data_IF_427629229079
#
_entry.id   IF_427629229079
#
_cell.length_a   1.000
_cell.length_b   1.000
_cell.length_c   1.000
_cell.angle_alpha   90.00
_cell.angle_beta   90.00
_cell.angle_gamma   90.00
#
_symmetry.space_group_name_H-M   'P 1'
#
loop_
_entity.id
_entity.type
_entity.pdbx_description
1 polymer ?
#
# COMPACT_ATOMS: atom_id res chain seq x y z
N UNK A 1 -23.73 9.96 -0.10
CA UNK A 1 -22.35 10.22 -0.78
C UNK A 1 -21.67 8.46 -1.11
N UNK A 2 -21.59 8.57 -2.23
CA UNK A 2 -20.94 7.69 -3.16
C UNK A 2 -19.35 7.51 -3.30
N UNK A 3 -18.75 6.39 -2.50
CA UNK A 3 -17.37 6.96 -2.54
C UNK A 3 -16.82 5.25 -3.37
N UNK A 4 -16.07 5.82 -4.22
CA UNK A 4 -14.88 4.83 -4.76
C UNK A 4 -13.94 4.44 -4.05
N UNK A 5 -13.04 3.30 -4.20
CA UNK A 5 -12.14 2.46 -2.88
C UNK A 5 -11.07 1.57 -3.15
N UNK A 6 -10.04 1.11 -3.07
CA UNK A 6 -9.89 -0.09 -2.95
C UNK A 6 -9.78 -0.85 -1.55
N UNK A 7 -10.25 -1.93 -1.58
CA UNK A 7 -10.17 -2.77 -0.84
C UNK A 7 -9.36 -2.24 0.96
N UNK A 8 -7.79 -2.18 0.19
CA UNK A 8 -6.88 -1.50 1.41
C UNK A 8 -7.08 -0.57 2.05
N UNK A 9 -7.47 0.68 0.78
CA UNK A 9 -7.90 1.71 1.42
C UNK A 9 -9.14 1.50 2.09
N UNK A 10 -9.97 1.09 2.01
CA UNK A 10 -11.62 1.03 2.78
C UNK A 10 -11.13 0.44 4.12
N UNK A 11 -10.36 -0.44 4.31
CA UNK A 11 -10.09 -1.10 5.44
C UNK A 11 -9.15 -0.49 6.24
N UNK A 12 -8.11 0.58 5.81
CA UNK A 12 -7.07 1.43 6.61
C UNK A 12 -7.25 2.60 6.70
N UNK A 13 -7.51 3.55 6.10
CA UNK A 13 -7.73 4.62 5.66
C UNK A 13 -9.47 5.66 6.05
N UNK A 14 -10.63 4.99 5.74
CA UNK A 14 -11.99 5.20 5.58
C UNK A 14 -12.22 5.31 7.69
N UNK A 15 -11.65 3.82 8.40
CA UNK A 15 -12.35 4.20 9.40
C UNK A 15 -11.59 5.21 10.49
N UNK A 16 -10.37 5.71 9.86
CA UNK A 16 -10.02 7.15 11.07
C UNK A 16 -10.70 8.54 10.17
N UNK A 17 -11.66 8.31 9.05
CA UNK A 17 -12.11 9.67 8.39
C UNK A 17 -13.62 9.59 8.59
N UNK A 18 -14.54 8.33 8.16
CA UNK A 18 -15.91 8.78 8.06
C UNK A 18 -16.37 8.60 9.36
N UNK A 19 -16.32 8.33 10.79
CA UNK A 19 -16.62 8.35 11.91
C UNK A 19 -16.91 9.21 12.32
N UNK A 20 -15.95 10.82 11.96
CA UNK A 20 -15.79 11.86 12.57
C UNK A 20 -16.87 12.29 11.48
N UNK A 21 -16.62 12.12 10.31
CA UNK A 21 -18.03 12.84 9.26
C UNK A 21 -18.93 12.10 8.88
N UNK A 22 -19.74 11.08 9.63
CA UNK A 22 -21.09 10.51 9.52
C UNK A 22 -21.35 11.52 11.42
N UNK A 23 -20.72 11.73 12.34
CA UNK A 23 -20.93 12.30 13.43
C UNK A 23 -21.60 13.78 13.26
N UNK A 24 -20.73 14.53 12.12
CA UNK A 24 -20.95 15.49 11.88
C UNK A 24 -21.74 16.27 11.05
N UNK A 25 -22.40 15.17 9.91
CA UNK A 25 -23.44 15.25 8.97
C UNK A 25 -23.97 13.82 9.11
N UNK A 26 -24.65 13.60 10.07
CA UNK A 26 -26.02 12.51 10.05
C UNK A 26 -26.68 12.35 8.88
N UNK A 27 -26.99 13.21 8.44
CA UNK A 27 -28.18 12.56 7.87
C UNK A 27 -28.15 12.59 6.17
N UNK A 28 -26.59 12.22 6.02
CA UNK A 28 -25.27 11.77 4.53
C UNK A 28 -25.37 10.40 4.34
N UNK A 29 -26.22 9.94 4.30
CA UNK A 29 -25.80 8.08 3.91
C UNK A 29 -24.82 8.04 3.07
N UNK A 30 -23.90 7.48 3.55
CA UNK A 30 -23.11 7.04 2.64
C UNK A 30 -22.61 5.38 2.55
N UNK A 31 -22.23 5.25 1.09
CA UNK A 31 -22.03 4.13 0.19
C UNK A 31 -20.36 3.91 0.09
N UNK A 32 -20.12 3.18 -0.17
CA UNK A 32 -18.97 2.64 -0.38
C UNK A 32 -19.35 1.44 -1.58
N UNK A 33 -18.07 1.87 -3.08
CA UNK A 33 -18.02 1.06 -4.07
C UNK A 33 -16.47 0.61 -3.74
N UNK A 34 -16.30 -0.71 -3.36
CA UNK A 34 -14.83 -1.37 -3.21
C UNK A 34 -14.39 -1.60 -4.36
N UNK A 35 -13.58 -1.39 -5.08
CA UNK A 35 -13.11 -2.11 -6.44
C UNK A 35 -11.72 -2.18 -6.68
N UNK A 36 -11.23 -2.72 -7.08
CA UNK A 36 -9.62 -2.88 -7.80
C UNK A 36 -9.19 -1.11 -8.56
N UNK A 37 -8.20 -0.68 -8.18
CA UNK A 37 -7.67 0.98 -8.68
C UNK A 37 -7.78 0.97 -10.12
N UNK A 38 -7.27 0.22 -11.27
CA UNK A 38 -8.18 0.59 -12.60
C UNK A 38 -9.24 0.38 -13.05
N UNK A 39 -10.05 -0.29 -11.65
CA UNK A 39 -11.66 0.22 -12.42
C UNK A 39 -12.70 1.40 -11.38
N UNK A 40 -11.36 2.38 -10.45
CA UNK A 40 -12.04 3.21 -9.52
C UNK A 40 -12.29 4.80 -10.64
N UNK A 41 -11.35 4.62 -11.78
CA UNK A 41 -11.49 5.69 -12.45
C UNK A 41 -12.90 5.44 -13.45
N UNK A 42 -13.31 4.53 -14.28
CA UNK A 42 -14.70 3.99 -14.26
C UNK A 42 -15.46 4.49 -13.48
N UNK A 43 -15.72 4.21 -12.72
CA UNK A 43 -16.61 4.31 -11.61
C UNK A 43 -17.29 6.00 -11.39
N UNK A 44 -15.62 6.74 -11.17
CA UNK A 44 -16.24 8.26 -10.68
C UNK A 44 -16.50 8.64 -12.70
N UNK A 45 -15.81 8.28 -13.65
CA UNK A 45 -16.35 8.47 -14.63
C UNK A 45 -17.81 8.21 -15.23
N UNK A 46 -18.58 7.07 -14.74
CA UNK A 46 -19.65 6.74 -15.46
C UNK A 46 -20.28 7.09 -14.16
N UNK A 47 -20.57 8.38 -13.10
CA UNK A 47 -20.65 9.18 -12.14
C UNK A 47 -21.54 7.80 -10.95
N UNK A 48 -20.89 6.20 -11.20
CA UNK A 48 -20.99 5.58 -10.39
C UNK A 48 -20.80 5.91 -8.50
N UNK A 49 -19.83 6.60 -8.53
CA UNK A 49 -19.46 6.95 -7.18
C UNK A 49 -19.60 8.73 -7.52
N UNK A 50 -19.55 9.24 -5.89
CA UNK A 50 -19.89 10.94 -6.26
C UNK A 50 -18.06 11.16 -6.87
N UNK A 51 -16.89 10.74 -5.94
CA UNK A 51 -15.35 10.40 -6.18
C UNK A 51 -14.88 9.57 -6.06
N UNK A 52 -13.52 9.23 -5.56
CA UNK A 52 -12.80 8.04 -5.62
C UNK A 52 -11.46 8.58 -5.23
N UNK A 53 -11.08 7.35 -4.04
CA UNK A 53 -9.58 7.96 -3.61
C UNK A 53 -8.82 6.82 -4.17
N UNK A 54 -7.99 7.52 -4.84
CA UNK A 54 -6.70 7.00 -5.92
C UNK A 54 -5.62 7.27 -6.26
N UNK A 55 -4.59 6.64 -6.76
CA UNK A 55 -3.32 7.04 -6.96
C UNK A 55 -3.24 7.96 -8.27
N UNK A 56 -2.76 9.06 -8.42
CA UNK A 56 -1.99 9.95 -9.53
C UNK A 56 -0.77 9.67 -10.43
N UNK A 57 -0.92 9.86 -11.58
CA UNK A 57 -1.87 10.37 -12.29
C UNK A 57 -2.39 9.44 -12.95
N UNK A 58 -3.37 10.05 -13.50
CA UNK A 58 -4.71 8.38 -14.07
C UNK A 58 -4.56 9.31 -15.86
N UNK A 59 -5.01 8.48 -16.47
CA UNK A 59 -4.94 8.91 -17.79
C UNK A 59 -6.57 9.38 -18.63
N UNK A 60 -7.53 9.43 -17.37
CA UNK A 60 -8.73 9.77 -17.20
C UNK A 60 -8.79 11.28 -17.42
N UNK A 61 -8.94 12.15 -18.72
CA UNK A 61 -9.17 13.50 -18.66
C UNK A 61 -10.42 14.21 -18.59
N UNK A 62 -11.26 13.37 -18.15
CA UNK A 62 -12.38 13.49 -17.44
C UNK A 62 -12.66 13.93 -16.23
N UNK A 63 -11.93 13.51 -15.65
CA UNK A 63 -12.29 13.45 -14.04
C UNK A 63 -11.09 14.98 -13.85
N UNK A 64 -11.71 15.41 -12.89
CA UNK A 64 -10.99 16.81 -11.41
C UNK A 64 -10.16 15.60 -10.42
N UNK A 65 -8.65 16.31 -10.60
CA UNK A 65 -8.26 15.39 -9.22
C UNK A 65 -7.94 16.59 -8.06
N UNK A 66 -8.01 15.97 -6.94
CA UNK A 66 -7.40 16.76 -6.17
C UNK A 66 -6.46 16.33 -4.88
N UNK A 67 -5.22 16.75 -4.79
CA UNK A 67 -4.15 15.66 -3.71
C UNK A 67 -4.36 16.21 -2.60
N UNK A 68 -4.80 14.78 -1.68
CA UNK A 68 -5.38 14.53 -0.31
C UNK A 68 -3.97 14.38 0.45
N UNK A 69 -2.96 13.59 -0.13
CA UNK A 69 -1.74 13.37 0.52
C UNK A 69 -0.63 12.71 -0.01
N UNK A 70 -0.01 12.96 0.20
CA UNK A 70 1.42 12.38 -0.11
C UNK A 70 1.51 11.18 0.80
N UNK A 71 2.20 9.95 0.24
CA UNK A 71 2.77 8.47 1.41
C UNK A 71 3.65 7.79 0.70
N UNK A 72 4.36 7.52 1.84
CA UNK A 72 5.53 6.76 1.44
C UNK A 72 5.64 4.99 1.18
N UNK A 73 5.95 4.27 0.37
CA UNK A 73 5.99 3.03 0.59
C UNK A 73 7.30 2.66 1.06
N UNK A 74 7.10 1.57 2.37
CA UNK A 74 7.75 1.27 2.73
C UNK A 74 8.08 -0.06 2.76
N UNK A 75 9.42 -1.01 2.59
CA UNK A 75 9.43 -1.83 2.52
C UNK A 75 9.10 -2.73 4.20
N UNK A 76 9.35 -3.91 4.51
CA UNK A 76 8.48 -4.62 5.48
C UNK A 76 9.04 -5.78 5.38
N UNK A 77 9.10 -6.02 6.80
CA UNK A 77 10.08 -7.76 6.84
C UNK A 77 9.46 -7.75 8.06
N UNK A 78 9.62 -9.69 8.17
CA UNK A 78 9.78 -9.80 9.99
C UNK A 78 10.70 -9.14 10.67
N UNK A 79 10.60 -8.62 11.82
CA UNK A 79 11.95 -8.34 12.94
C UNK A 79 12.78 -9.27 13.26
N UNK A 80 12.71 -10.43 13.12
CA UNK A 80 13.24 -11.55 13.33
C UNK A 80 14.30 -12.10 12.02
N UNK A 81 13.83 -11.49 11.16
CA UNK A 81 14.44 -11.59 9.68
C UNK A 81 16.43 -11.10 9.96
N UNK A 82 17.29 -12.34 9.39
CA UNK A 82 18.44 -11.52 9.12
C UNK A 82 18.79 -10.51 8.90
N UNK A 83 17.94 -9.49 8.06
CA UNK A 83 18.28 -8.62 7.10
C UNK A 83 17.51 -7.44 7.69
N UNK A 84 17.03 -7.70 9.07
CA UNK A 84 16.15 -6.42 9.92
C UNK A 84 16.53 -7.18 11.65
N UNK A 85 17.14 -7.94 11.80
CA UNK A 85 17.72 -8.31 13.12
C UNK A 85 18.57 -7.54 13.77
N UNK A 86 17.82 -6.96 15.07
CA UNK A 86 19.05 -5.96 15.31
C UNK A 86 18.82 -4.48 15.59
N UNK A 87 17.59 -4.42 14.42
CA UNK A 87 17.06 -3.19 13.87
C UNK A 87 15.89 -2.63 14.79
N UNK A 88 16.09 -1.30 15.44
CA UNK A 88 15.01 -0.80 16.30
C UNK A 88 14.54 -0.46 14.83
N UNK A 89 13.32 -0.45 14.16
CA UNK A 89 13.13 0.25 12.62
C UNK A 89 11.00 0.15 12.92
N UNK A 90 10.69 0.76 13.95
CA UNK A 90 9.45 0.87 13.95
C UNK A 90 8.52 1.73 12.81
N UNK A 91 7.41 1.50 12.91
CA UNK A 91 6.98 1.96 11.31
C UNK A 91 6.53 3.46 11.50
N UNK A 92 6.50 3.86 12.62
CA UNK A 92 6.53 5.46 13.63
C UNK A 92 7.83 6.17 12.68
N UNK A 93 9.04 5.81 13.14
CA UNK A 93 10.29 5.83 12.32
C UNK A 93 10.86 4.78 11.86
N UNK A 94 10.64 4.54 10.49
CA UNK A 94 11.36 3.60 9.82
C UNK A 94 13.00 3.76 8.97
N UNK A 95 13.77 2.90 8.89
CA UNK A 95 15.06 3.08 8.97
C UNK A 95 15.67 3.38 7.71
N UNK A 96 16.69 3.62 6.73
CA UNK A 96 16.91 3.12 5.34
C UNK A 96 16.80 1.84 5.78
N UNK A 97 16.25 0.75 4.62
CA UNK A 97 17.67 -0.11 4.25
C UNK A 97 18.49 -0.02 3.28
N UNK A 98 18.69 0.89 2.77
CA UNK A 98 19.76 0.71 1.94
C UNK A 98 20.10 0.26 0.32
N UNK A 99 20.92 -0.68 0.68
CA UNK A 99 21.10 -1.32 -0.79
C UNK A 99 19.83 -2.47 -0.59
N UNK A 100 19.63 -2.46 -1.77
CA UNK A 100 18.03 -3.09 -2.60
C UNK A 100 18.76 -4.62 -2.99
N UNK A 101 20.14 -4.69 -3.54
CA UNK A 101 20.73 -6.06 -3.70
C UNK A 101 20.32 -6.94 -2.20
N UNK A 102 20.76 -6.37 -1.36
CA UNK A 102 20.75 -8.11 -0.53
C UNK A 102 18.96 -8.47 -0.09
N UNK A 103 18.48 -7.79 -1.12
CA UNK A 103 16.95 -8.64 -1.60
C UNK A 103 16.91 -9.55 -2.18
N UNK A 104 17.85 -9.78 -3.75
CA UNK A 104 18.16 -10.49 -4.65
C UNK A 104 17.54 -11.66 -4.78
N UNK A 105 17.96 -12.82 -3.89
CA UNK A 105 17.88 -13.76 -3.31
C UNK A 105 16.70 -13.79 -2.07
N UNK A 106 16.25 -13.12 -1.81
CA UNK A 106 15.37 -12.98 -0.99
C UNK A 106 13.56 -13.28 -1.20
N UNK A 107 13.08 -13.77 -0.51
CA UNK A 107 11.12 -13.92 -0.87
C UNK A 107 10.51 -12.61 -1.34
N UNK A 108 9.80 -12.23 -1.80
CA UNK A 108 9.46 -11.06 -2.09
C UNK A 108 8.21 -10.88 -3.06
N UNK A 109 7.27 -10.68 -1.48
CA UNK A 109 5.83 -11.08 -1.55
C UNK A 109 4.87 -9.78 -2.37
N UNK A 110 4.60 -9.71 -3.65
CA UNK A 110 4.40 -8.44 -4.31
C UNK A 110 2.74 -8.78 -5.26
N UNK A 111 2.36 -7.21 -5.57
CA UNK A 111 1.45 -7.41 -6.12
C UNK A 111 1.02 -7.89 -8.08
N UNK A 112 0.33 -8.00 -8.55
CA UNK A 112 0.17 -8.10 -10.21
C UNK A 112 1.59 -7.51 -10.20
N UNK A 113 1.92 -7.86 -11.55
CA UNK A 113 2.74 -6.89 -12.19
C UNK A 113 2.54 -5.50 -12.94
N UNK A 114 1.26 -6.08 -13.65
CA UNK A 114 0.14 -4.53 -13.66
C UNK A 114 -0.44 -3.53 -12.99
N UNK A 115 -0.05 -3.85 -11.71
CA UNK A 115 -0.53 -2.80 -10.99
C UNK A 115 0.32 -1.79 -10.72
N UNK A 116 -0.28 -0.85 -10.56
CA UNK A 116 1.01 0.67 -10.55
C UNK A 116 2.13 0.67 -9.63
N UNK A 117 1.60 0.07 -7.78
CA UNK A 117 2.64 -0.20 -6.66
C UNK A 117 3.74 -1.18 -7.70
N UNK A 118 3.66 -2.24 -8.12
CA UNK A 118 5.02 -3.06 -8.81
C UNK A 118 5.16 -2.56 -9.66
N UNK A 119 5.01 -1.84 -10.75
CA UNK A 119 5.78 -1.14 -11.84
C UNK A 119 6.70 0.04 -11.25
N UNK A 120 6.18 0.68 -9.68
CA UNK A 120 6.83 1.48 -9.22
C UNK A 120 8.81 0.85 -8.91
N UNK A 121 8.08 -0.51 -8.34
CA UNK A 121 8.53 -1.19 -7.42
C UNK A 121 9.63 -2.09 -8.73
N UNK A 122 9.51 -2.32 -9.78
CA UNK A 122 10.41 -3.21 -10.95
C UNK A 122 10.99 -1.57 -11.42
N UNK A 123 10.65 -0.74 -11.37
CA UNK A 123 11.39 0.51 -12.03
C UNK A 123 12.88 0.80 -10.87
N UNK A 124 12.47 0.96 -9.66
CA UNK A 124 13.20 0.99 -8.90
C UNK A 124 13.95 -0.16 -8.22
N UNK A 125 13.86 -1.20 -8.77
CA UNK A 125 15.18 -2.50 -8.81
C UNK A 125 15.84 -2.43 -9.78
N UNK A 126 15.32 -2.27 -11.16
CA UNK A 126 15.88 -1.99 -12.43
C UNK A 126 16.69 -0.86 -12.33
N UNK A 127 16.37 0.57 -11.82
CA UNK A 127 17.48 1.63 -11.45
C UNK A 127 18.72 1.08 -10.24
N UNK A 128 18.81 0.43 -9.51
CA UNK A 128 19.17 -0.22 -8.98
C UNK A 128 20.33 -1.13 -9.24
N UNK A 129 19.82 -2.14 -10.45
CA UNK A 129 20.82 -2.89 -11.06
C UNK A 129 20.00 -4.65 -10.20
N UNK A 130 18.93 -4.65 -9.76
CA UNK A 130 18.33 -5.43 -8.70
C UNK A 130 17.44 -6.53 -9.50
N UNK A 131 17.59 -7.67 -9.74
CA UNK A 131 16.57 -8.37 -10.13
C UNK A 131 15.86 -9.99 -8.79
N UNK A 132 15.08 -9.43 -8.88
CA UNK A 132 14.29 -10.49 -7.57
C UNK A 132 14.05 -11.78 -8.27
N UNK A 133 14.82 -12.47 -7.52
CA UNK A 133 14.31 -14.17 -7.89
C UNK A 133 13.66 -14.79 -7.48
N UNK A 134 13.11 -14.27 -6.42
CA UNK A 134 12.01 -15.30 -5.94
C UNK A 134 10.93 -14.57 -5.16
N UNK A 135 10.22 -14.35 -6.16
CA UNK A 135 8.45 -13.53 -5.65
C UNK A 135 7.27 -14.51 -5.96
N UNK A 136 7.28 -14.31 -4.73
CA UNK A 136 5.22 -14.53 -4.46
C UNK A 136 4.32 -13.46 -5.18
N UNK A 137 3.19 -13.84 -5.90
CA UNK A 137 2.42 -12.98 -6.13
C UNK A 137 0.82 -13.00 -5.16
N UNK A 138 0.73 -11.65 -4.59
CA UNK A 138 -0.74 -12.20 -4.42
C UNK A 138 -2.20 -10.50 -4.59
N UNK A 139 -3.14 -10.58 -4.85
CA UNK A 139 -4.01 -9.64 -4.81
C UNK A 139 -4.23 -8.73 -3.88
N UNK A 140 -3.91 -9.44 -2.35
CA UNK A 140 -4.35 -8.63 -1.07
C UNK A 140 -3.39 -8.38 -0.63
N UNK A 141 -3.09 -6.84 -0.33
CA UNK A 141 -2.21 -6.36 0.80
C UNK A 141 -2.56 -6.81 1.91
N UNK A 142 -3.25 -7.21 2.37
CA UNK A 142 -3.47 -8.33 4.20
C UNK A 142 -2.56 -9.33 4.42
N UNK A 143 -2.90 -10.28 2.83
CA UNK A 143 -2.33 -11.41 2.67
C UNK A 143 -0.63 -11.29 2.71
N UNK A 144 -0.22 -10.19 2.33
CA UNK A 144 1.01 -10.05 1.81
C UNK A 144 1.41 -9.46 3.10
N UNK A 145 0.87 -8.96 4.08
CA UNK A 145 1.71 -8.34 5.19
C UNK A 145 1.45 -9.37 6.52
N UNK A 146 0.53 -10.31 6.29
CA UNK A 146 0.16 -11.41 6.69
C UNK A 146 1.43 -12.41 7.07
N UNK A 147 1.65 -12.81 5.54
CA UNK A 147 2.63 -13.28 5.19
C UNK A 147 3.89 -13.15 5.72
N UNK A 148 4.36 -12.09 5.43
CA UNK A 148 5.77 -11.46 6.26
C UNK A 148 5.59 -11.84 7.73
N UNK A 149 4.50 -11.15 8.42
CA UNK A 149 4.74 -11.68 9.83
C UNK A 149 4.74 -13.08 10.14
N UNK A 150 4.54 -13.57 9.56
CA UNK A 150 5.03 -15.55 9.49
C UNK A 150 6.16 -15.47 8.89
N UNK A 151 7.45 -14.64 8.98
CA UNK A 151 8.87 -14.58 7.95
C UNK A 151 8.68 -15.17 6.99
N UNK A 152 7.99 -15.46 5.77
CA UNK A 152 7.80 -15.69 4.55
C UNK A 152 8.23 -14.50 3.64
N UNK A 153 9.30 -13.95 4.16
CA UNK A 153 9.82 -12.53 3.16
C UNK A 153 9.69 -11.27 3.31
N UNK A 154 9.87 -10.84 2.30
CA UNK A 154 9.42 -9.25 2.40
C UNK A 154 8.25 -8.43 1.66
N UNK A 155 7.60 -7.87 1.81
CA UNK A 155 6.86 -6.98 0.74
C UNK A 155 7.03 -5.64 0.93
N UNK A 156 6.06 -4.58 0.15
CA UNK A 156 5.96 -3.04 -0.21
C UNK A 156 4.64 -2.49 0.18
N UNK A 157 4.53 -1.87 1.40
CA UNK A 157 3.30 -1.11 1.20
C UNK A 157 3.55 0.30 1.14
N UNK A 158 2.32 1.24 1.06
CA UNK A 158 1.38 1.94 1.52
C UNK A 158 1.43 2.89 2.94
N UNK A 159 2.43 3.38 3.80
CA UNK A 159 2.72 3.54 4.78
C UNK A 159 1.26 3.64 5.76
N UNK A 160 0.39 4.55 5.09
CA UNK A 160 -0.84 4.90 5.57
C UNK A 160 -2.10 3.77 6.18
N UNK A 161 -1.66 2.48 5.59
CA UNK A 161 -2.46 1.08 5.82
C UNK A 161 -1.71 0.31 7.23
N UNK A 162 -0.54 0.69 7.42
CA UNK A 162 0.43 -0.20 7.74
C UNK A 162 -0.34 -0.74 9.48
N UNK A 163 -0.09 1.03 9.61
CA UNK A 163 -0.82 1.14 11.43
C UNK A 163 -1.66 0.30 12.20
N UNK A 164 -2.60 -0.18 11.02
CA UNK A 164 -3.75 -0.98 11.55
C UNK A 164 -3.78 -2.43 11.48
N UNK A 165 -2.72 -2.95 10.89
CA UNK A 165 -2.11 -4.45 11.24
C UNK A 165 -1.72 -5.12 12.58
N UNK A 166 -2.65 -6.26 12.96
CA UNK A 166 -2.19 -6.62 14.27
C UNK A 166 -0.93 -7.24 14.80
N UNK A 167 0.60 -7.11 13.27
CA UNK A 167 0.87 -7.55 13.25
C UNK A 167 2.12 -6.63 13.77
N UNK A 168 2.32 -5.49 14.03
CA UNK A 168 3.42 -4.33 14.48
C UNK A 168 4.35 -4.45 15.05
N UNK A 169 4.09 -5.53 16.05
CA UNK A 169 5.11 -5.99 16.58
C UNK A 169 6.63 -6.90 16.66
N UNK A 170 5.42 -7.58 15.28
CA UNK A 170 6.66 -8.75 14.46
C UNK A 170 7.33 -7.66 13.44
N UNK A 171 6.74 -6.73 13.17
CA UNK A 171 7.23 -6.24 11.97
C UNK A 171 8.45 -5.00 11.98
N UNK A 172 9.04 -4.82 10.97
CA UNK A 172 10.24 -3.61 10.80
C UNK A 172 9.75 -2.88 9.69
N UNK A 173 10.28 -1.95 9.48
CA UNK A 173 9.80 -0.98 8.20
C UNK A 173 11.15 0.29 7.71
N UNK A 174 11.39 0.02 6.67
CA UNK A 174 12.18 0.27 5.96
C UNK A 174 11.76 1.55 5.34
N UNK A 175 12.40 2.43 4.96
CA UNK A 175 12.24 3.19 3.93
C UNK A 175 13.10 2.55 2.13
N UNK A 176 12.76 3.01 1.59
CA UNK A 176 13.77 2.49 -0.04
C UNK A 176 13.80 3.76 -0.95
N UNK A 177 15.23 4.19 -1.14
CA UNK A 177 15.22 4.94 -2.16
C UNK A 177 15.69 6.59 -1.16
N UNK A 178 16.20 7.57 -1.54
CA UNK A 178 16.39 8.54 -0.91
C UNK A 178 15.01 9.84 -1.16
#
# INVERSE_FOLDING_TARGET
LRIGVSAWRGSTLLPDILPTFVRRDPDVQVVLHEAPVPQLGDLAASSVTDFCLMHIPSDLTNLSYELVMHERILLISHRDHPLAQGLDSPCSAPLPFGDLRRLEHERIIMLPEDWRLSKLLYNTFSVQSVEPLNILTTTNNTTAINLVAENMGFTFLPESGIHRTPYMDRLSFFTVGD
#
